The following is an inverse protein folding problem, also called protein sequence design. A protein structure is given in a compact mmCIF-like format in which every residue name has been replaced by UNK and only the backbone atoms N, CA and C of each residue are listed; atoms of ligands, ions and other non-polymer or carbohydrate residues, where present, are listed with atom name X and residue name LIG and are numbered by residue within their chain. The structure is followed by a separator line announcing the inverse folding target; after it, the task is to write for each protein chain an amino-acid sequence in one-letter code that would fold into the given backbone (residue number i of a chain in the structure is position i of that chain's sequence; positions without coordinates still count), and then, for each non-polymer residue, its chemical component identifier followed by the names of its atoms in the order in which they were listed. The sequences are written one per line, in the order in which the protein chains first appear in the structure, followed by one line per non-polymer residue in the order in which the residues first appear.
data_IF_370368860720
#
_entry.id   IF_370368860720
#
_cell.length_a   1.000
_cell.length_b   1.000
_cell.length_c   1.000
_cell.angle_alpha   90.00
_cell.angle_beta   90.00
_cell.angle_gamma   90.00
#
_symmetry.space_group_name_H-M   'P 1'
#
loop_
_entity.id
_entity.type
_entity.pdbx_description
1 polymer ?
#
# COMPACT_ATOMS: atom_id res chain seq x y z
N UNK A 1 15.46 -19.45 -15.73
CA UNK A 1 15.90 -18.40 -15.95
C UNK A 1 17.13 -17.72 -15.18
N UNK A 2 18.25 -17.56 -15.86
CA UNK A 2 19.12 -17.08 -15.11
C UNK A 2 19.10 -15.46 -14.55
N UNK A 3 19.26 -14.50 -14.05
CA UNK A 3 19.70 -13.60 -13.49
C UNK A 3 20.26 -12.40 -14.70
N UNK A 4 21.28 -13.14 -15.68
CA UNK A 4 22.04 -12.68 -17.12
C UNK A 4 20.30 -12.19 -17.92
N UNK A 5 19.98 -14.01 -18.14
CA UNK A 5 18.97 -13.91 -19.67
C UNK A 5 17.56 -13.16 -19.13
N UNK A 6 17.48 -12.85 -17.34
CA UNK A 6 16.50 -12.09 -17.05
C UNK A 6 16.63 -10.33 -17.54
N UNK A 7 17.67 -10.10 -17.32
CA UNK A 7 18.27 -8.87 -17.30
C UNK A 7 18.40 -8.39 -19.17
N UNK A 8 19.08 -9.05 -19.64
CA UNK A 8 18.84 -9.44 -21.17
C UNK A 8 17.73 -9.29 -21.95
N UNK A 9 16.48 -9.80 -21.34
CA UNK A 9 15.15 -10.05 -21.73
C UNK A 9 14.61 -8.46 -21.19
N UNK A 10 14.93 -8.10 -20.44
CA UNK A 10 14.23 -6.74 -20.01
C UNK A 10 14.64 -5.82 -21.08
N UNK A 11 16.11 -5.63 -21.02
CA UNK A 11 16.71 -4.63 -22.20
C UNK A 11 15.93 -4.41 -23.44
N UNK A 12 15.88 -6.15 -23.78
CA UNK A 12 15.25 -6.26 -25.10
C UNK A 12 14.01 -5.49 -25.53
N UNK A 13 13.06 -5.94 -24.49
CA UNK A 13 11.62 -5.30 -24.01
C UNK A 13 11.95 -3.70 -24.09
N UNK A 14 12.70 -3.19 -23.51
CA UNK A 14 12.39 -1.47 -23.19
C UNK A 14 12.63 -1.29 -24.50
N UNK A 15 13.50 -1.46 -25.80
CA UNK A 15 14.36 -1.10 -27.05
C UNK A 15 12.69 -1.35 -27.38
N UNK A 16 11.77 -1.77 -27.48
CA UNK A 16 10.53 -2.20 -28.47
C UNK A 16 9.14 -1.16 -28.32
N UNK A 17 9.44 -0.97 -26.67
CA UNK A 17 7.93 -0.12 -25.94
C UNK A 17 8.18 1.37 -26.80
N UNK A 18 6.81 1.82 -26.82
CA UNK A 18 6.47 3.43 -26.85
C UNK A 18 7.03 4.56 -25.61
N UNK A 19 7.75 4.96 -26.09
CA UNK A 19 8.03 6.45 -24.79
C UNK A 19 6.68 6.74 -23.83
N UNK A 20 5.99 6.71 -24.43
CA UNK A 20 4.41 6.92 -22.94
C UNK A 20 4.78 6.11 -22.31
N UNK A 21 5.01 4.56 -22.28
CA UNK A 21 4.73 3.94 -21.36
C UNK A 21 6.15 3.60 -20.63
N UNK A 22 6.99 4.16 -21.12
CA UNK A 22 8.61 4.53 -20.28
C UNK A 22 8.22 4.85 -18.97
N UNK A 23 7.62 5.85 -19.12
CA UNK A 23 7.20 6.95 -17.91
C UNK A 23 6.61 5.94 -16.95
N UNK A 24 5.46 5.07 -17.30
CA UNK A 24 5.18 3.86 -16.29
C UNK A 24 6.33 3.11 -16.16
N UNK A 25 7.02 2.64 -16.79
CA UNK A 25 7.86 1.65 -15.94
C UNK A 25 9.08 2.30 -15.22
N UNK A 26 9.32 3.30 -15.30
CA UNK A 26 10.08 4.27 -14.52
C UNK A 26 9.78 4.80 -13.17
N UNK A 27 8.54 5.09 -13.37
CA UNK A 27 7.81 4.60 -11.94
C UNK A 27 7.55 3.46 -11.56
N UNK A 28 7.24 2.13 -11.76
CA UNK A 28 7.40 1.52 -11.16
C UNK A 28 8.41 0.45 -10.88
N UNK A 29 9.48 1.03 -11.71
CA UNK A 29 11.22 0.23 -11.18
C UNK A 29 11.30 1.40 -9.67
N UNK A 30 11.00 2.86 -9.72
CA UNK A 30 11.30 3.29 -8.60
C UNK A 30 10.30 2.96 -7.53
N UNK A 31 8.98 2.61 -7.35
CA UNK A 31 8.61 1.72 -6.81
C UNK A 31 9.07 0.26 -6.05
N UNK A 32 9.48 -0.65 -7.38
CA UNK A 32 9.95 -1.95 -6.60
C UNK A 32 11.79 -1.25 -5.56
N UNK A 33 11.98 -0.63 -5.88
CA UNK A 33 13.37 0.49 -5.32
C UNK A 33 13.11 1.02 -4.00
N UNK A 34 12.09 1.06 -4.06
CA UNK A 34 11.27 2.07 -2.34
C UNK A 34 10.51 1.10 -1.84
N UNK A 35 10.06 -0.33 -2.17
CA UNK A 35 10.09 -1.44 -1.61
C UNK A 35 10.95 -2.30 -0.89
N UNK A 36 11.95 -2.21 -2.12
CA UNK A 36 13.20 -3.10 -1.25
C UNK A 36 13.77 -2.37 -0.31
N UNK A 37 14.07 -0.88 0.21
CA UNK A 37 14.12 -0.54 0.93
C UNK A 37 13.76 -0.25 2.32
N UNK A 38 11.78 -0.31 2.34
CA UNK A 38 10.74 -0.35 2.94
C UNK A 38 10.72 -1.70 3.55
N UNK A 39 10.85 -2.80 2.99
CA UNK A 39 10.85 -4.45 3.17
C UNK A 39 11.40 -4.77 4.43
N UNK A 40 12.70 -3.99 4.74
CA UNK A 40 13.46 -4.37 6.05
C UNK A 40 12.85 -3.43 7.37
N UNK A 41 11.62 -2.86 7.08
CA UNK A 41 10.86 -1.69 8.12
C UNK A 41 9.69 -2.18 8.32
N UNK A 42 8.98 -2.51 7.96
CA UNK A 42 7.39 -3.28 8.06
C UNK A 42 7.19 -4.31 8.75
N UNK A 43 7.58 -4.46 10.08
CA UNK A 43 7.16 -5.18 10.54
C UNK A 43 5.78 -4.89 11.16
N UNK A 44 4.55 -4.94 10.28
CA UNK A 44 3.36 -4.96 10.68
C UNK A 44 3.01 -5.29 11.95
N UNK A 45 2.44 -4.56 12.57
CA UNK A 45 2.28 -4.74 14.13
C UNK A 45 0.33 -5.27 13.97
N UNK A 46 0.53 -6.22 12.84
CA UNK A 46 -0.53 -7.25 13.24
C UNK A 46 -1.22 -7.48 13.98
N UNK A 47 -2.13 -7.07 14.68
CA UNK A 47 -2.43 -7.62 16.23
C UNK A 47 -3.56 -8.43 15.53
N UNK A 48 -3.97 -9.94 15.50
CA UNK A 48 -4.79 -11.05 14.85
C UNK A 48 -6.06 -10.05 16.34
N UNK A 49 -7.07 -10.94 15.05
CA UNK A 49 -8.55 -10.20 15.57
C UNK A 49 -8.73 -10.94 17.32
N UNK A 50 -9.57 -10.43 18.33
CA UNK A 50 -9.49 -10.97 19.26
C UNK A 50 -10.58 -12.56 19.33
N UNK A 51 -10.91 -12.93 18.37
CA UNK A 51 -12.25 -14.19 18.11
C UNK A 51 -13.26 -13.80 19.04
N UNK A 52 -13.18 -13.21 20.17
CA UNK A 52 -14.48 -12.68 20.69
C UNK A 52 -15.61 -11.39 20.24
N UNK A 53 -17.04 -11.68 20.74
CA UNK A 53 -17.95 -10.82 20.31
C UNK A 53 -17.65 -9.20 19.90
N UNK A 54 -17.81 -8.48 19.12
CA UNK A 54 -18.07 -7.12 19.18
C UNK A 54 -19.29 -6.74 20.10
N UNK A 55 -19.95 -7.37 20.74
CA UNK A 55 -21.02 -6.89 21.08
C UNK A 55 -20.56 -6.68 23.11
N UNK A 56 -19.51 -7.50 23.17
CA UNK A 56 -19.07 -6.82 24.28
C UNK A 56 -18.55 -5.16 24.86
N UNK A 57 -18.57 -4.84 24.12
CA UNK A 57 -18.33 -3.09 23.88
C UNK A 57 -19.52 -2.49 23.25
N UNK A 58 -20.89 -3.11 23.65
CA UNK A 58 -22.01 -1.80 23.53
C UNK A 58 -22.09 -1.38 24.73
N UNK A 59 -22.66 -0.04 24.49
CA UNK A 59 -22.64 0.61 25.83
C UNK A 59 -21.21 0.91 26.73
N UNK A 60 -20.05 1.02 26.03
CA UNK A 60 -18.65 0.65 26.84
C UNK A 60 -18.76 2.50 25.83
N UNK A 61 -19.04 2.40 24.63
CA UNK A 61 -18.48 3.74 23.88
C UNK A 61 -18.74 5.15 24.78
N UNK A 62 -17.73 5.90 25.30
CA UNK A 62 -17.56 7.17 26.04
C UNK A 62 -17.10 8.38 24.88
N UNK A 63 -18.35 9.03 24.68
CA UNK A 63 -18.20 9.72 23.40
C UNK A 63 -19.42 11.07 23.32
N UNK A 64 -19.23 11.94 23.38
CA UNK A 64 -20.24 12.70 22.98
C UNK A 64 -20.11 13.44 21.93
N UNK A 65 -19.23 12.97 20.59
CA UNK A 65 -18.62 13.45 19.70
C UNK A 65 -19.62 13.19 18.49
N UNK A 66 -20.81 12.83 18.34
CA UNK A 66 -21.31 12.68 17.22
C UNK A 66 -21.45 14.00 16.81
N UNK A 67 -21.89 14.85 17.26
CA UNK A 67 -21.95 16.25 16.60
C UNK A 67 -20.75 17.15 15.56
N UNK A 68 -19.49 16.66 16.49
CA UNK A 68 -18.08 16.88 16.00
C UNK A 68 -18.22 16.17 14.65
N UNK A 69 -18.34 14.91 14.79
CA UNK A 69 -17.93 14.00 13.48
C UNK A 69 -19.45 14.63 12.48
N UNK A 70 -20.32 14.77 12.61
CA UNK A 70 -21.13 15.41 11.47
C UNK A 70 -20.87 16.69 10.73
N UNK A 71 -20.49 17.71 12.13
CA UNK A 71 -19.68 18.90 11.15
C UNK A 71 -18.42 18.53 10.80
N UNK A 72 -17.58 17.79 11.00
CA UNK A 72 -16.31 17.80 9.67
C UNK A 72 -16.80 17.22 8.64
N UNK A 73 -17.85 15.68 8.48
CA UNK A 73 -18.48 15.21 7.14
C UNK A 73 -18.74 16.29 6.54
N UNK A 74 -19.78 17.30 7.30
CA UNK A 74 -20.60 18.62 6.39
C UNK A 74 -19.57 19.35 5.76
N UNK A 75 -18.73 19.37 6.05
CA UNK A 75 -17.79 20.70 5.62
C UNK A 75 -16.45 20.27 4.75
N UNK A 76 -17.14 18.88 4.05
CA UNK A 76 -16.72 18.55 2.93
C UNK A 76 -17.05 18.53 1.35
#
# INVERSE_FOLDING_TARGET
MNSLELRQKIEQNLLTISPENLKFIDEFVEFIKYKQETSLSEKTNYRPASGRSILRHAGTWVGDDLEECLKLVSQN
#
